data_IF_692302429529
#
_entry.id   IF_692302429529
#
_cell.length_a   1.000
_cell.length_b   1.000
_cell.length_c   1.000
_cell.angle_alpha   90.00
_cell.angle_beta   90.00
_cell.angle_gamma   90.00
#
_symmetry.space_group_name_H-M   'P 1'
#
loop_
_entity.id
_entity.type
_entity.pdbx_description
1 polymer ?
#
# COMPACT_ATOMS: atom_id res chain seq x y z
N UNK A 1 25.35 12.33 23.30
CA UNK A 1 24.73 12.84 22.93
C UNK A 1 24.65 12.62 21.62
N UNK A 2 23.15 12.08 21.37
CA UNK A 2 22.51 11.34 20.40
C UNK A 2 21.76 11.80 19.43
N UNK A 3 21.86 12.54 18.25
CA UNK A 3 20.63 13.25 17.40
C UNK A 3 19.70 12.61 17.08
N UNK A 4 18.40 12.42 17.67
CA UNK A 4 17.07 12.23 17.57
C UNK A 4 17.18 12.84 15.99
N UNK A 5 17.16 12.04 14.92
CA UNK A 5 16.91 12.24 13.80
C UNK A 5 15.41 12.50 13.69
N UNK A 6 14.78 13.59 13.87
CA UNK A 6 13.77 14.59 13.39
C UNK A 6 13.60 14.07 11.83
N UNK A 7 13.04 12.92 11.23
CA UNK A 7 12.93 13.40 9.75
C UNK A 7 11.28 12.14 9.26
N UNK A 8 10.59 12.47 9.78
CA UNK A 8 9.26 11.59 10.03
C UNK A 8 8.19 12.23 8.72
N UNK A 9 8.77 13.65 8.84
CA UNK A 9 7.76 14.78 7.42
C UNK A 9 8.20 14.20 5.86
N UNK A 10 7.26 13.53 5.28
CA UNK A 10 7.15 13.16 4.07
C UNK A 10 7.79 14.87 3.17
N UNK A 11 7.90 14.58 2.39
CA UNK A 11 8.33 15.93 1.36
C UNK A 11 7.51 15.54 0.22
N UNK A 12 6.41 16.11 -0.14
CA UNK A 12 5.82 16.13 -1.06
C UNK A 12 5.58 17.34 -2.22
N UNK A 13 5.07 17.13 -3.18
CA UNK A 13 4.23 18.31 -4.15
C UNK A 13 3.12 18.76 -3.67
N UNK A 14 2.66 20.18 -3.91
CA UNK A 14 1.66 20.49 -3.14
C UNK A 14 0.14 19.45 -3.95
N UNK A 15 0.53 19.05 -5.81
CA UNK A 15 -0.35 18.32 -6.01
C UNK A 15 -0.46 16.58 -5.47
N UNK A 16 0.75 16.31 -5.14
CA UNK A 16 0.84 15.24 -3.85
C UNK A 16 0.30 15.45 -2.55
N UNK A 17 0.71 16.33 -1.94
CA UNK A 17 0.27 16.65 -0.38
C UNK A 17 -1.01 16.65 -0.50
N UNK A 18 -1.50 17.41 -1.55
CA UNK A 18 -3.21 17.29 -1.57
C UNK A 18 -4.21 15.93 -1.68
N UNK A 19 -3.26 14.53 -2.24
CA UNK A 19 -4.06 13.73 -2.47
C UNK A 19 -3.80 12.75 -0.99
N UNK A 20 -2.73 12.78 -0.64
CA UNK A 20 -2.13 12.29 0.95
C UNK A 20 -2.84 13.18 2.07
N UNK A 21 -2.99 14.22 2.06
CA UNK A 21 -3.79 15.09 3.30
C UNK A 21 -5.46 14.15 3.21
N UNK A 22 -6.08 14.33 2.08
CA UNK A 22 -7.21 13.55 2.06
C UNK A 22 -7.26 12.27 2.28
N UNK A 23 -6.14 11.63 2.12
CA UNK A 23 -6.22 10.47 2.74
C UNK A 23 -6.08 9.80 4.35
N UNK A 24 -7.47 8.84 4.56
CA UNK A 24 -7.20 8.61 6.03
C UNK A 24 -8.91 9.57 6.17
N UNK A 25 -9.13 10.67 5.66
CA UNK A 25 -10.23 10.89 6.07
C UNK A 25 -11.83 10.66 6.33
N UNK A 26 -12.45 10.33 7.33
CA UNK A 26 -13.47 9.74 7.61
C UNK A 26 -14.59 9.91 5.82
N UNK A 27 -14.79 10.90 4.79
CA UNK A 27 -15.23 11.17 4.02
C UNK A 27 -14.59 10.86 2.97
N UNK A 28 -13.29 10.33 3.08
CA UNK A 28 -12.36 9.88 1.78
C UNK A 28 -11.90 8.79 1.73
N UNK A 29 -12.51 7.78 1.83
CA UNK A 29 -12.22 6.50 2.36
C UNK A 29 -11.35 5.96 0.79
N UNK A 30 -12.32 6.17 -0.47
CA UNK A 30 -11.63 6.00 -2.19
C UNK A 30 -11.27 7.29 -2.65
N UNK A 31 -9.81 7.21 -2.95
CA UNK A 31 -9.28 8.29 -3.85
C UNK A 31 -9.35 7.64 -5.07
N UNK A 32 -9.65 8.43 -6.08
CA UNK A 32 -9.18 8.31 -7.53
C UNK A 32 -8.19 9.56 -8.00
N UNK A 33 -6.87 9.53 -8.67
CA UNK A 33 -6.07 10.38 -9.27
C UNK A 33 -5.33 10.40 -10.33
N UNK A 34 -6.54 10.81 -11.56
CA UNK A 34 -5.77 10.84 -12.82
C UNK A 34 -4.82 11.96 -12.78
N UNK A 35 -3.25 10.88 -13.35
CA UNK A 35 -2.07 11.74 -13.51
C UNK A 35 -1.43 11.47 -14.36
N UNK A 36 -0.69 12.39 -14.75
CA UNK A 36 -0.08 11.92 -16.46
C UNK A 36 1.36 11.32 -15.54
N UNK A 37 2.25 11.70 -16.70
CA UNK A 37 3.42 10.79 -16.47
C UNK A 37 4.66 11.61 -15.73
N UNK A 38 5.37 11.16 -15.42
CA UNK A 38 5.63 12.31 -14.39
C UNK A 38 5.37 13.10 -13.09
N UNK A 39 4.27 12.41 -12.83
CA UNK A 39 3.41 13.61 -11.48
C UNK A 39 4.26 12.99 -10.39
N UNK A 40 4.83 12.24 -9.98
CA UNK A 40 5.07 11.38 -8.73
C UNK A 40 4.73 10.71 -8.10
N UNK A 41 3.65 10.05 -8.83
CA UNK A 41 2.55 8.75 -8.22
C UNK A 41 3.59 7.74 -7.46
N UNK A 42 4.66 7.56 -8.13
CA UNK A 42 5.42 6.31 -7.04
C UNK A 42 6.20 7.05 -5.75
N UNK A 43 6.31 8.18 -5.72
CA UNK A 43 7.11 8.96 -4.53
C UNK A 43 5.56 8.91 -3.56
N UNK A 44 4.73 9.37 -3.89
CA UNK A 44 3.64 9.70 -3.03
C UNK A 44 3.05 7.93 -2.56
N UNK A 45 3.11 6.85 -3.46
CA UNK A 45 3.03 5.71 -3.11
C UNK A 45 3.55 4.87 -2.02
N UNK A 46 5.02 5.19 -2.08
CA UNK A 46 5.64 4.86 -0.89
C UNK A 46 5.47 5.88 0.55
N UNK A 47 5.21 7.02 0.45
CA UNK A 47 4.45 7.73 1.42
C UNK A 47 2.96 6.79 2.05
N UNK A 48 2.14 6.64 1.37
CA UNK A 48 1.13 5.98 1.75
C UNK A 48 1.44 4.45 1.88
N UNK A 49 2.35 3.49 1.72
CA UNK A 49 2.47 2.48 1.99
C UNK A 49 3.11 2.21 3.40
N UNK A 50 3.93 3.68 3.56
CA UNK A 50 4.59 3.56 5.14
C UNK A 50 3.66 4.20 5.70
N UNK A 51 2.79 4.70 5.60
CA UNK A 51 1.41 5.29 6.74
C UNK A 51 0.97 4.46 6.92
N UNK A 52 -0.15 3.56 6.07
CA UNK A 52 -0.35 2.70 5.78
C UNK A 52 -0.62 1.54 7.28
N UNK A 53 1.34 1.32 6.91
CA UNK A 53 1.72 0.40 8.11
C UNK A 53 2.34 0.80 9.19
N UNK A 54 2.35 1.79 9.57
CA UNK A 54 2.00 2.88 10.98
C UNK A 54 0.76 2.57 11.26
N UNK A 55 -0.30 3.08 10.38
CA UNK A 55 -1.64 3.28 10.85
C UNK A 55 -2.49 1.89 11.20
N UNK A 56 -2.05 0.94 10.37
CA UNK A 56 -2.19 -0.46 10.48
C UNK A 56 -1.67 -1.23 12.41
N UNK A 57 -0.69 -1.00 12.60
CA UNK A 57 -0.08 -1.01 13.98
C UNK A 57 -0.75 0.06 15.37
N UNK A 58 -1.10 1.17 14.85
CA UNK A 58 -1.63 2.04 15.56
C UNK A 58 -2.80 1.91 15.77
N UNK A 59 -3.70 1.79 14.80
CA UNK A 59 -5.25 1.22 15.03
C UNK A 59 -5.84 -0.39 15.38
N UNK A 60 -4.74 -1.34 15.83
CA UNK A 60 -4.89 -2.49 15.95
C UNK A 60 -5.51 -3.44 14.76
N UNK A 61 -5.22 -2.90 13.77
CA UNK A 61 -5.87 -3.69 12.61
C UNK A 61 -5.33 -5.71 12.76
N UNK A 62 -6.19 -6.25 12.28
CA UNK A 62 -5.80 -7.46 12.35
C UNK A 62 -4.86 -7.75 10.89
N UNK A 63 -3.67 -8.93 11.69
CA UNK A 63 -2.70 -8.74 10.80
C UNK A 63 -3.12 -9.55 9.36
N UNK A 64 -4.20 -10.35 9.68
CA UNK A 64 -4.87 -10.80 8.04
C UNK A 64 -5.38 -10.07 7.58
N UNK A 65 -5.04 -8.74 7.59
CA UNK A 65 -5.67 -7.87 7.01
C UNK A 65 -4.38 -7.03 6.17
N UNK A 66 -4.26 -7.37 4.92
CA UNK A 66 -2.62 -6.74 4.10
C UNK A 66 -2.77 -5.79 3.72
N UNK A 67 -1.70 -5.12 3.45
CA UNK A 67 -1.50 -4.14 2.91
C UNK A 67 -1.02 -4.07 1.54
N UNK A 68 -1.68 -3.43 0.13
CA UNK A 68 -1.60 -4.30 -0.91
C UNK A 68 -1.41 -2.53 -1.29
N UNK A 69 0.29 -3.16 -2.66
CA UNK A 69 0.47 -2.29 -3.83
C UNK A 69 0.19 -3.39 -5.11
N UNK A 70 -0.85 -3.02 -5.99
CA UNK A 70 -1.33 -3.30 -6.90
C UNK A 70 -1.18 -3.06 -8.19
N UNK A 71 -0.73 -3.53 -9.34
CA UNK A 71 -0.79 -2.88 -11.13
C UNK A 71 -1.62 -3.89 -11.90
N UNK A 72 -1.44 -3.67 -13.20
CA UNK A 72 -2.57 -4.72 -14.07
C UNK A 72 -1.40 -6.28 -14.00
N UNK A 73 -0.57 -6.04 -13.89
CA UNK A 73 0.28 -7.45 -13.71
C UNK A 73 1.06 -7.68 -13.12
N UNK A 74 1.24 -8.85 -12.42
CA UNK A 74 2.00 -9.16 -11.13
C UNK A 74 3.81 -9.12 -11.50
N UNK A 75 4.38 -9.29 -12.83
CA UNK A 75 5.38 -8.68 -13.32
C UNK A 75 5.56 -7.07 -13.79
N UNK A 76 4.38 -6.21 -13.89
CA UNK A 76 4.36 -4.87 -13.57
C UNK A 76 4.54 -4.80 -11.90
N UNK A 77 3.42 -5.39 -10.86
CA UNK A 77 3.78 -4.49 -9.82
C UNK A 77 5.51 -4.67 -9.71
N UNK A 78 6.11 -5.85 -9.26
CA UNK A 78 7.49 -6.28 -9.41
C UNK A 78 8.76 -5.35 -9.86
N UNK A 79 8.40 -4.77 -11.81
CA UNK A 79 8.78 -3.94 -12.16
C UNK A 79 8.71 -2.50 -11.40
N UNK A 80 7.76 -2.11 -11.52
CA UNK A 80 7.51 -0.77 -10.38
C UNK A 80 7.78 -0.39 -9.75
N UNK A 81 7.23 -1.26 -8.45
CA UNK A 81 7.15 -0.91 -7.20
C UNK A 81 7.84 -2.16 -6.33
N UNK A 82 7.94 -3.51 -6.62
CA UNK A 82 9.26 -4.16 -5.46
C UNK A 82 10.13 -3.47 -4.77
N UNK A 83 11.13 -3.47 -5.76
CA UNK A 83 12.59 -2.60 -5.01
C UNK A 83 12.01 -1.09 -4.39
N UNK A 84 11.26 -0.37 -4.87
CA UNK A 84 10.58 1.11 -4.35
C UNK A 84 10.05 0.46 -2.42
N UNK A 85 9.54 -0.55 -2.70
CA UNK A 85 8.52 -0.84 -1.79
C UNK A 85 9.72 -1.34 -0.88
N UNK A 86 10.69 -1.76 -0.67
CA UNK A 86 11.73 -2.66 -0.19
C UNK A 86 12.77 -1.72 0.55
N UNK A 87 12.65 -0.16 -0.41
CA UNK A 87 13.80 1.19 -0.18
C UNK A 87 12.72 1.96 1.31
N UNK A 88 11.81 1.52 1.17
CA UNK A 88 10.82 2.67 1.84
C UNK A 88 10.67 2.22 2.98
N UNK A 89 10.38 0.59 2.99
CA UNK A 89 10.20 0.16 4.62
C UNK A 89 12.01 -0.29 4.97
N UNK A 90 12.02 0.99 6.16
CA UNK A 90 13.59 0.87 6.52
C UNK A 90 14.41 -1.16 7.73
N UNK A 91 15.06 -1.45 7.46
CA UNK A 91 15.42 -2.85 7.75
C UNK A 91 14.50 -3.08 9.20
N UNK A 92 15.19 -1.96 10.28
CA UNK A 92 14.48 -2.50 11.35
C UNK A 92 12.80 -2.60 11.68
N UNK A 93 12.20 -2.00 10.45
CA UNK A 93 10.11 -2.46 10.59
C UNK A 93 10.61 -3.85 10.22
N UNK A 94 10.96 -4.46 9.84
CA UNK A 94 11.01 -6.33 8.75
C UNK A 94 11.00 -7.18 9.86
N UNK A 95 10.57 -8.00 10.09
CA UNK A 95 10.60 -8.92 10.94
C UNK A 95 11.33 -10.39 10.20
N UNK A 96 11.76 -10.09 8.96
CA UNK A 96 12.44 -11.05 8.19
C UNK A 96 12.89 -10.27 6.79
N UNK A 97 13.53 -11.20 6.04
CA UNK A 97 13.87 -10.73 4.73
C UNK A 97 12.74 -10.69 3.77
N UNK A 98 12.95 -9.90 2.85
CA UNK A 98 11.66 -9.27 1.96
C UNK A 98 11.90 -10.85 1.10
N UNK A 99 10.40 -11.40 1.04
CA UNK A 99 9.91 -12.88 -0.43
C UNK A 99 10.33 -11.85 -1.47
N UNK A 100 11.30 -12.54 -2.44
CA UNK A 100 11.30 -12.43 -3.78
C UNK A 100 10.49 -13.04 -4.68
N UNK A 101 10.04 -13.88 -4.31
CA UNK A 101 8.73 -14.79 -5.14
C UNK A 101 7.43 -13.68 -5.20
N UNK A 102 7.08 -14.23 -3.83
CA UNK A 102 5.39 -13.66 -3.21
C UNK A 102 5.20 -11.90 -3.44
N UNK A 103 6.82 -11.55 -3.56
CA UNK A 103 6.85 -10.02 -3.46
C UNK A 103 5.97 -9.32 -2.11
N UNK A 104 6.73 -9.68 -0.76
CA UNK A 104 6.01 -9.77 0.24
C UNK A 104 6.94 -9.40 1.40
N UNK A 105 6.58 -8.34 2.03
CA UNK A 105 7.67 -7.66 3.68
C UNK A 105 6.34 -7.98 4.82
N UNK A 106 7.08 -9.42 5.66
CA UNK A 106 6.43 -8.84 7.01
C UNK A 106 6.76 -8.13 7.88
N UNK A 107 6.27 -7.20 8.42
CA UNK A 107 6.67 -6.20 9.69
C UNK A 107 7.10 -6.82 11.18
N UNK A 108 7.77 -6.71 12.03
CA UNK A 108 7.60 -6.94 13.09
C UNK A 108 6.29 -6.27 14.03
N UNK A 109 5.43 -5.72 13.16
CA UNK A 109 3.83 -5.48 14.06
C UNK A 109 3.08 -6.69 13.29
N UNK A 110 3.49 -8.19 12.77
CA UNK A 110 2.78 -8.52 11.93
C UNK A 110 2.13 -8.63 10.77
N UNK A 111 2.14 -7.71 10.70
CA UNK A 111 0.91 -7.27 9.00
C UNK A 111 2.35 -7.41 8.21
N UNK A 112 1.57 -7.60 7.21
CA UNK A 112 2.10 -8.13 5.63
C UNK A 112 1.86 -7.26 4.60
N UNK A 113 3.01 -6.60 3.59
CA UNK A 113 2.91 -5.95 2.83
C UNK A 113 3.28 -6.43 1.19
N UNK A 114 2.47 -6.50 0.56
CA UNK A 114 2.79 -7.18 -1.15
C UNK A 114 2.40 -6.32 -2.12
N UNK A 115 3.07 -6.91 -2.99
CA UNK A 115 3.22 -6.39 -4.58
C UNK A 115 2.96 -7.44 -5.31
N UNK A 116 0.74 -7.17 -5.93
CA UNK A 116 0.05 -8.19 -6.25
C UNK A 116 -0.07 -7.41 -7.50
N UNK A 117 -0.43 -8.30 -9.00
CA UNK A 117 -0.84 -8.30 -9.98
C UNK A 117 -2.59 -8.88 -9.86
N UNK A 118 -3.73 -7.75 -10.68
CA UNK A 118 -4.91 -7.98 -10.61
C UNK A 118 -5.51 -8.47 -12.23
N UNK A 119 -4.73 -9.02 -12.67
CA UNK A 119 -4.77 -10.02 -14.32
C UNK A 119 -5.38 -11.42 -13.37
N UNK A 120 -5.02 -11.75 -12.26
CA UNK A 120 -5.51 -13.10 -11.99
C UNK A 120 -6.38 -12.97 -10.62
N UNK A 121 -6.80 -11.79 -10.29
CA UNK A 121 -7.35 -11.48 -9.30
C UNK A 121 -7.80 -12.75 -8.39
N UNK A 122 -8.79 -13.91 -8.70
CA UNK A 122 -9.22 -15.08 -8.19
C UNK A 122 -7.95 -15.49 -7.25
N UNK A 123 -6.98 -16.08 -7.11
CA UNK A 123 -5.77 -16.12 -6.52
C UNK A 123 -5.65 -15.33 -5.38
N UNK A 124 -5.91 -13.89 -4.99
CA UNK A 124 -6.06 -12.51 -4.04
C UNK A 124 -6.82 -13.13 -3.09
N UNK A 125 -8.32 -13.55 -3.64
CA UNK A 125 -9.05 -14.11 -2.44
C UNK A 125 -8.61 -14.86 -1.30
N UNK A 126 -9.11 -14.78 -0.06
CA UNK A 126 -8.74 -15.63 0.84
C UNK A 126 -8.03 -14.62 2.08
N UNK A 127 -7.43 -13.99 1.88
CA UNK A 127 -6.76 -12.82 2.68
C UNK A 127 -7.79 -11.60 2.87
N UNK A 128 -7.34 -11.14 4.23
CA UNK A 128 -8.19 -9.72 4.46
C UNK A 128 -7.30 -8.50 3.64
N UNK A 129 -7.85 -7.60 3.89
CA UNK A 129 -7.52 -6.11 3.05
C UNK A 129 -7.41 -4.76 4.06
N UNK A 130 -6.24 -4.15 4.25
CA UNK A 130 -6.50 -3.12 5.01
C UNK A 130 -6.53 -1.54 3.96
N UNK A 131 -5.85 -1.98 3.11
CA UNK A 131 -5.14 -0.98 2.60
C UNK A 131 -5.02 -1.34 1.02
N UNK A 132 -5.13 -1.06 -0.06
CA UNK A 132 -4.62 -0.59 -1.50
C UNK A 132 -4.32 0.32 -1.96
N UNK A 133 -3.52 0.44 -2.91
CA UNK A 133 -2.76 1.54 -4.05
C UNK A 133 -2.81 0.38 -5.12
N UNK A 134 -3.56 1.00 -5.97
CA UNK A 134 -3.53 0.46 -7.52
C UNK A 134 -3.32 1.51 -8.47
N UNK A 135 -2.27 1.40 -8.61
CA UNK A 135 -1.65 2.09 -10.11
C UNK A 135 -2.02 1.64 -11.65
N UNK A 136 -2.21 2.40 -12.38
CA UNK A 136 -2.73 2.37 -13.85
C UNK A 136 -3.88 1.40 -13.71
N UNK A 137 -4.78 1.58 -12.76
CA UNK A 137 -6.00 1.37 -12.48
C UNK A 137 -7.23 1.37 -14.32
N UNK A 138 -7.01 1.94 -15.46
CA UNK A 138 -7.47 2.34 -16.46
C UNK A 138 -6.75 0.87 -17.23
N UNK A 139 -6.20 0.11 -16.94
CA UNK A 139 -5.54 -1.21 -17.24
C UNK A 139 -5.97 -2.62 -16.59
N UNK A 140 -6.52 -2.51 -15.69
CA UNK A 140 -6.83 -3.52 -14.50
C UNK A 140 -8.66 -3.99 -14.96
N UNK A 141 -8.52 -5.50 -15.06
CA UNK A 141 -10.04 -5.64 -15.06
C UNK A 141 -10.66 -5.08 -13.59
N UNK A 142 -12.25 -4.50 -14.30
CA UNK A 142 -12.65 -4.19 -13.08
C UNK A 142 -13.77 -5.45 -12.64
N UNK A 143 -13.75 -6.17 -12.62
CA UNK A 143 -14.15 -7.32 -11.90
C UNK A 143 -13.02 -7.51 -10.73
N UNK A 144 -12.13 -7.14 -10.90
CA UNK A 144 -10.97 -7.44 -9.81
C UNK A 144 -11.58 -6.34 -8.77
N UNK A 145 -12.17 -5.35 -8.85
CA UNK A 145 -12.49 -4.49 -7.97
C UNK A 145 -13.96 -5.02 -7.41
N UNK A 146 -14.79 -5.17 -8.22
CA UNK A 146 -15.98 -5.96 -7.79
C UNK A 146 -16.20 -6.94 -6.76
N UNK A 147 -15.12 -7.72 -6.90
CA UNK A 147 -15.20 -9.54 -6.62
C UNK A 147 -14.27 -9.66 -5.32
N UNK A 148 -13.36 -8.81 -5.60
CA UNK A 148 -11.77 -8.75 -4.58
C UNK A 148 -11.72 -7.74 -3.63
N UNK A 149 -11.07 -6.88 -4.06
CA UNK A 149 -10.68 -5.40 -3.19
C UNK A 149 -11.54 -5.05 -2.58
N UNK A 150 -13.05 -4.94 -3.42
CA UNK A 150 -13.91 -3.96 -2.03
C UNK A 150 -14.56 -4.62 -1.16
N UNK A 151 -15.19 -5.95 -1.54
CA UNK A 151 -15.57 -6.90 -0.38
C UNK A 151 -14.49 -7.25 0.52
N UNK A 152 -13.37 -7.58 0.48
CA UNK A 152 -12.11 -7.46 1.52
C UNK A 152 -11.79 -5.72 2.02
N UNK A 153 -11.91 -5.23 1.81
CA UNK A 153 -11.63 -3.85 2.17
C UNK A 153 -13.07 -3.42 3.11
N UNK A 154 -14.26 -3.80 2.52
CA UNK A 154 -15.15 -3.77 3.36
C UNK A 154 -15.18 -4.65 5.18
N UNK A 155 -14.77 -5.63 4.75
CA UNK A 155 -14.78 -7.09 6.26
C UNK A 155 -13.45 -6.38 7.61
N UNK A 156 -12.67 -5.59 6.70
CA UNK A 156 -11.42 -4.91 7.76
C UNK A 156 -12.12 -3.92 8.45
N UNK A 157 -11.79 -4.45 10.14
CA UNK A 157 -12.26 -3.59 11.31
C UNK A 157 -10.69 -2.91 11.88
N UNK A 158 -10.90 -2.22 12.88
CA UNK A 158 -9.89 -1.31 12.76
C UNK A 158 -10.46 -0.14 14.32
N UNK A 159 -9.66 0.33 14.75
CA UNK A 159 -9.96 1.09 15.93
C UNK A 159 -9.16 2.40 16.05
N UNK A 160 -9.75 3.69 15.83
CA UNK A 160 -9.11 4.93 15.17
C UNK A 160 -9.64 5.84 16.53
#
# INVERSE_FOLDING_TARGET
>A
MIQSSSSDAVSLTPKQANIYVWGWQRSARFRDAVCGRRFGKTFLGKAEMRRAARLAQKWKVSVEDEIWYCAPTQKQAKRVFWRRLKQSIPPHWRASKPNETELSITLKSGHIMRCVGLNNYDDLRGSGLFFVLVDEWADCPYAAWEEVLRPMLSTCRYIV
#
